data_IF_517270039869
#
_entry.id   IF_517270039869
#
_cell.length_a   1.000
_cell.length_b   1.000
_cell.length_c   1.000
_cell.angle_alpha   90.00
_cell.angle_beta   90.00
_cell.angle_gamma   90.00
#
_symmetry.space_group_name_H-M   'P 1'
#
loop_
_entity.id
_entity.type
_entity.pdbx_description
1 polymer ?
#
# COMPACT_ATOMS: atom_id res chain seq x y z
N UNK A 1 -51.49 58.97 31.24
CA UNK A 1 -51.85 57.77 30.96
C UNK A 1 -51.05 56.79 31.02
N UNK A 2 -51.06 55.43 32.09
CA UNK A 2 -50.06 54.12 31.93
C UNK A 2 -50.06 53.16 31.11
N UNK A 3 -48.64 52.83 30.61
CA UNK A 3 -48.53 51.55 29.44
C UNK A 3 -49.38 50.29 29.84
N UNK A 4 -49.92 49.67 28.63
CA UNK A 4 -50.70 48.55 29.17
C UNK A 4 -49.57 47.58 29.69
N UNK A 5 -50.13 46.81 30.69
CA UNK A 5 -49.17 45.56 31.49
C UNK A 5 -48.68 44.94 30.31
N UNK A 6 -47.58 44.10 30.24
CA UNK A 6 -46.84 42.77 29.34
C UNK A 6 -47.57 42.01 29.09
N UNK A 7 -47.82 41.39 27.84
CA UNK A 7 -48.71 40.03 27.75
C UNK A 7 -48.23 39.03 28.47
N UNK A 8 -49.20 38.38 29.77
CA UNK A 8 -48.72 37.09 30.19
C UNK A 8 -48.00 35.79 29.39
N UNK A 9 -46.77 35.45 30.06
CA UNK A 9 -45.76 34.72 29.07
C UNK A 9 -46.87 33.47 28.83
N UNK A 10 -46.34 32.85 27.75
CA UNK A 10 -46.87 31.53 27.07
C UNK A 10 -46.96 30.75 28.36
N UNK A 11 -48.02 29.36 28.24
CA UNK A 11 -47.83 28.93 28.99
C UNK A 11 -46.59 27.67 28.66
N UNK A 12 -45.74 27.15 29.89
CA UNK A 12 -45.05 26.18 29.69
C UNK A 12 -45.21 24.76 28.69
N UNK A 13 -44.94 24.43 27.99
CA UNK A 13 -44.90 23.39 27.45
C UNK A 13 -45.27 22.37 28.50
N UNK A 14 -45.61 21.11 28.56
CA UNK A 14 -46.11 20.20 29.20
C UNK A 14 -44.23 19.39 29.17
N UNK A 15 -43.56 18.65 30.33
CA UNK A 15 -42.69 17.63 30.38
C UNK A 15 -43.22 16.74 29.33
N UNK A 16 -41.69 16.09 28.79
CA UNK A 16 -41.97 14.98 27.57
C UNK A 16 -42.14 13.79 29.00
N UNK A 17 -43.08 13.29 27.71
CA UNK A 17 -43.51 12.02 28.27
C UNK A 17 -42.18 10.89 28.51
N UNK A 18 -42.04 10.22 29.81
CA UNK A 18 -40.87 9.69 29.92
C UNK A 18 -41.58 7.86 28.98
N UNK A 19 -40.39 7.32 29.07
CA UNK A 19 -39.74 5.91 28.38
C UNK A 19 -40.60 5.12 29.20
N UNK A 20 -41.34 4.45 28.55
CA UNK A 20 -42.13 2.96 29.78
C UNK A 20 -41.07 2.01 29.98
N UNK A 21 -41.52 1.66 31.49
CA UNK A 21 -40.22 1.18 32.23
C UNK A 21 -40.29 -0.33 31.61
N UNK A 22 -40.84 -0.59 30.66
CA UNK A 22 -41.01 -2.02 29.95
C UNK A 22 -39.79 -1.91 29.05
N UNK A 23 -39.44 -0.76 28.27
CA UNK A 23 -38.51 -0.61 27.97
C UNK A 23 -37.25 -0.11 28.19
N UNK A 24 -37.29 0.63 29.53
CA UNK A 24 -36.04 0.87 30.23
C UNK A 24 -35.21 -0.52 30.87
N UNK A 25 -36.29 -1.62 31.03
CA UNK A 25 -35.71 -2.93 30.95
C UNK A 25 -34.87 -3.43 30.60
N UNK A 26 -35.16 -3.36 29.16
CA UNK A 26 -34.88 -3.92 27.67
C UNK A 26 -33.47 -2.85 27.21
N UNK A 27 -33.20 -1.73 27.98
CA UNK A 27 -32.01 -0.66 27.48
C UNK A 27 -30.64 -1.32 27.46
N UNK A 28 -29.67 -1.61 26.18
CA UNK A 28 -28.60 -2.08 25.99
C UNK A 28 -28.55 -3.36 26.17
N UNK A 29 -29.84 -4.33 25.82
CA UNK A 29 -29.82 -5.54 25.81
C UNK A 29 -29.05 -6.32 24.11
N UNK A 30 -28.54 -5.14 23.56
CA UNK A 30 -27.77 -5.61 22.53
C UNK A 30 -29.02 -6.02 21.39
N UNK A 31 -30.08 -6.01 21.10
CA UNK A 31 -31.32 -6.27 20.36
C UNK A 31 -32.08 -5.47 20.37
N UNK A 32 -32.24 -5.47 18.99
CA UNK A 32 -33.44 -4.00 18.47
C UNK A 32 -34.99 -5.11 19.07
N UNK A 33 -35.35 -3.82 20.18
CA UNK A 33 -36.97 -3.91 20.64
C UNK A 33 -37.32 -2.65 19.64
N UNK A 34 -38.22 -3.54 18.08
CA UNK A 34 -38.83 -3.02 17.75
C UNK A 34 -40.29 -1.88 18.67
N UNK A 35 -40.57 -2.13 19.61
CA UNK A 35 -41.67 -1.87 20.61
C UNK A 35 -40.75 -0.35 21.40
N UNK A 36 -39.45 -0.34 21.81
CA UNK A 36 -38.71 0.88 22.08
C UNK A 36 -37.54 1.32 21.18
N UNK A 37 -37.89 1.26 19.75
CA UNK A 37 -37.31 2.24 18.71
C UNK A 37 -38.46 2.87 18.85
N UNK A 38 -39.04 4.06 20.05
CA UNK A 38 -39.50 5.23 19.58
C UNK A 38 -38.82 6.36 20.33
N UNK A 39 -39.04 7.59 19.90
CA UNK A 39 -38.17 8.73 20.13
C UNK A 39 -38.12 9.09 21.70
N UNK A 40 -39.31 9.06 22.54
CA UNK A 40 -39.03 9.05 23.59
C UNK A 40 -38.08 8.13 24.26
N UNK A 41 -37.87 6.81 23.90
CA UNK A 41 -37.01 5.76 24.42
C UNK A 41 -35.23 5.92 23.65
N UNK A 42 -35.25 7.05 23.10
CA UNK A 42 -34.16 7.25 21.78
C UNK A 42 -33.84 5.98 20.94
N UNK A 43 -34.88 5.99 20.07
CA UNK A 43 -34.81 4.55 18.99
C UNK A 43 -34.38 2.97 19.87
N UNK A 44 -34.75 2.54 20.97
CA UNK A 44 -34.57 1.63 21.72
C UNK A 44 -32.52 2.09 22.01
N UNK A 45 -32.39 3.42 22.35
CA UNK A 45 -30.79 3.69 22.84
C UNK A 45 -29.80 3.43 21.68
N UNK A 46 -30.68 3.26 20.24
CA UNK A 46 -29.23 2.89 19.49
C UNK A 46 -29.19 1.84 18.80
N UNK A 47 -30.10 0.42 19.83
CA UNK A 47 -29.80 -1.14 19.28
C UNK A 47 -30.30 -1.32 18.30
N UNK A 48 -31.57 -0.39 17.60
CA UNK A 48 -32.39 -0.27 15.91
C UNK A 48 -31.75 -0.04 15.02
N UNK A 49 -30.51 0.79 15.50
CA UNK A 49 -29.74 1.47 14.19
C UNK A 49 -28.20 1.47 14.47
N UNK A 50 -27.67 0.28 14.56
CA UNK A 50 -26.06 -0.22 14.08
C UNK A 50 -26.02 0.65 13.27
N UNK A 51 -25.37 1.91 12.84
CA UNK A 51 -25.10 2.63 12.33
C UNK A 51 -23.77 2.36 11.61
N UNK A 52 -23.03 1.41 12.68
CA UNK A 52 -22.05 0.71 12.44
C UNK A 52 -21.83 -0.62 12.21
N UNK A 53 -22.54 -1.04 12.22
CA UNK A 53 -22.73 -2.37 11.08
C UNK A 53 -23.43 -2.30 9.87
N UNK A 54 -24.18 -0.74 9.95
CA UNK A 54 -24.75 -0.62 8.11
C UNK A 54 -23.34 0.18 7.94
N UNK A 55 -22.45 0.79 8.16
CA UNK A 55 -21.60 1.15 7.28
C UNK A 55 -20.56 0.06 6.70
N UNK A 56 -20.10 -0.57 8.25
CA UNK A 56 -19.27 -2.00 7.93
C UNK A 56 -19.81 -2.75 7.01
N UNK A 57 -21.36 -3.11 6.73
CA UNK A 57 -21.56 -4.02 5.92
C UNK A 57 -21.67 -3.22 4.76
N UNK A 58 -21.72 -2.05 4.26
CA UNK A 58 -21.21 -1.18 3.14
C UNK A 58 -19.85 -1.27 2.74
N UNK A 59 -18.95 -1.18 3.58
CA UNK A 59 -17.67 -1.45 3.52
C UNK A 59 -17.28 -2.84 3.19
N UNK A 60 -17.94 -3.74 3.11
CA UNK A 60 -17.37 -5.17 2.68
C UNK A 60 -17.02 -6.33 3.77
N UNK A 61 -17.22 -5.47 5.02
CA UNK A 61 -17.07 -6.04 6.18
C UNK A 61 -18.00 -7.29 6.77
N UNK A 62 -18.21 -8.74 5.99
CA UNK A 62 -18.99 -9.65 6.50
C UNK A 62 -18.39 -10.57 7.45
N UNK A 63 -18.13 -9.99 9.27
CA UNK A 63 -17.82 -11.01 10.30
C UNK A 63 -17.78 -10.29 11.25
N UNK A 64 -17.87 -10.69 12.57
CA UNK A 64 -17.76 -10.39 13.96
C UNK A 64 -16.47 -9.58 14.31
N UNK A 65 -16.35 -8.42 13.81
CA UNK A 65 -15.22 -7.82 14.10
C UNK A 65 -15.26 -6.87 15.03
N UNK A 66 -15.19 -6.69 16.15
CA UNK A 66 -15.61 -5.70 17.41
C UNK A 66 -14.19 -6.49 18.42
N UNK A 67 -13.62 -5.70 17.40
CA UNK A 67 -11.73 -6.38 18.53
C UNK A 67 -11.10 -5.06 17.96
N UNK A 68 -11.26 -4.18 18.51
CA UNK A 68 -10.28 -2.94 17.75
C UNK A 68 -8.24 -3.84 17.62
N UNK A 69 -8.29 -4.39 18.22
CA UNK A 69 -7.13 -5.72 19.04
C UNK A 69 -6.77 -6.45 17.71
N UNK A 70 -7.91 -7.38 17.13
CA UNK A 70 -8.01 -7.76 16.02
C UNK A 70 -7.91 -7.39 14.50
N UNK A 71 -8.23 -6.14 14.43
CA UNK A 71 -7.49 -5.62 13.24
C UNK A 71 -6.54 -5.35 12.75
N UNK A 72 -5.88 -4.22 14.26
CA UNK A 72 -4.33 -3.99 14.81
C UNK A 72 -3.59 -5.12 13.78
N UNK A 73 -3.84 -6.56 14.43
CA UNK A 73 -2.92 -7.58 14.66
C UNK A 73 -3.15 -8.34 12.69
N UNK A 74 -4.20 -8.73 12.48
CA UNK A 74 -4.63 -8.84 10.89
C UNK A 74 -4.61 -7.66 9.93
N UNK A 75 -4.33 -6.49 10.50
CA UNK A 75 -3.54 -5.86 9.15
C UNK A 75 -1.92 -5.80 9.44
N UNK A 76 -1.49 -5.97 10.72
CA UNK A 76 0.18 -6.36 10.70
C UNK A 76 0.77 -7.43 10.11
N UNK A 77 0.04 -8.36 10.15
CA UNK A 77 0.60 -9.61 9.46
C UNK A 77 0.62 -9.24 7.78
N UNK A 78 -0.71 -9.39 7.19
CA UNK A 78 -1.20 -8.55 5.46
C UNK A 78 0.01 -7.85 5.43
N UNK A 79 0.29 -6.50 6.08
CA UNK A 79 0.75 -5.62 5.63
C UNK A 79 2.48 -6.11 5.49
N UNK A 80 2.95 -6.87 6.64
CA UNK A 80 3.81 -7.29 6.58
C UNK A 80 4.60 -7.97 5.02
N UNK A 81 4.15 -9.16 5.06
CA UNK A 81 4.32 -10.19 3.81
C UNK A 81 4.08 -9.13 2.28
N UNK A 82 2.88 -8.83 2.14
CA UNK A 82 3.27 -7.50 0.75
C UNK A 82 4.39 -6.67 0.97
N UNK A 83 4.75 -6.34 1.90
CA UNK A 83 5.82 -4.89 2.11
C UNK A 83 7.38 -5.77 1.90
N UNK A 84 7.23 -7.38 2.11
CA UNK A 84 8.14 -8.23 2.51
C UNK A 84 8.17 -8.38 0.90
N UNK A 85 7.80 -8.63 -0.13
CA UNK A 85 7.51 -9.03 -1.59
C UNK A 85 7.67 -8.53 -2.08
N UNK A 86 7.21 -7.44 -2.34
CA UNK A 86 7.57 -5.56 -2.83
C UNK A 86 8.88 -5.21 -2.81
N UNK A 87 9.77 -5.16 -1.91
CA UNK A 87 10.81 -4.80 -1.36
C UNK A 87 12.00 -5.76 -1.85
N UNK A 88 11.53 -7.04 -2.28
CA UNK A 88 12.15 -7.95 -2.61
C UNK A 88 12.30 -7.61 -4.23
N UNK A 89 10.89 -7.60 -4.84
CA UNK A 89 10.92 -7.30 -6.30
C UNK A 89 11.57 -5.79 -6.86
N UNK A 90 11.62 -4.77 -6.44
CA UNK A 90 12.25 -3.89 -6.48
C UNK A 90 13.58 -3.58 -6.19
N UNK A 91 14.09 -4.11 -5.47
CA UNK A 91 15.51 -4.68 -4.90
C UNK A 91 15.65 -5.60 -6.53
N UNK A 92 15.24 -6.27 -6.62
CA UNK A 92 15.96 -7.24 -7.07
C UNK A 92 16.14 -6.46 -9.19
N UNK A 93 14.71 -6.25 -9.44
CA UNK A 93 14.88 -5.01 -10.63
C UNK A 93 15.88 -4.16 -10.73
N UNK A 94 16.20 -3.29 -9.36
CA UNK A 94 17.12 -2.02 -9.29
C UNK A 94 18.43 -2.36 -9.10
N UNK A 95 18.70 -3.91 -8.57
CA UNK A 95 20.18 -4.52 -9.22
C UNK A 95 20.35 -5.05 -10.09
N UNK A 96 19.45 -5.76 -10.62
CA UNK A 96 19.94 -5.95 -11.90
C UNK A 96 20.09 -4.93 -13.34
N UNK A 97 19.39 -3.52 -13.07
CA UNK A 97 19.28 -2.29 -13.66
C UNK A 97 20.77 -2.01 -13.35
N UNK A 98 21.10 -1.61 -12.39
CA UNK A 98 22.10 -0.99 -11.93
C UNK A 98 23.44 -1.99 -12.46
N UNK A 99 23.00 -3.14 -12.27
CA UNK A 99 24.68 -3.84 -12.97
C UNK A 99 24.56 -3.59 -13.77
N UNK A 100 23.39 -4.13 -14.91
CA UNK A 100 23.73 -3.43 -16.02
C UNK A 100 24.26 -2.13 -16.84
N UNK A 101 23.76 -1.21 -16.06
CA UNK A 101 24.44 0.19 -15.88
C UNK A 101 25.99 0.68 -16.04
N UNK A 102 26.41 -0.17 -14.81
CA UNK A 102 27.68 -0.34 -14.32
C UNK A 102 28.62 -1.16 -15.32
N UNK A 103 28.35 -2.08 -16.18
CA UNK A 103 28.80 -2.87 -16.97
C UNK A 103 28.65 -2.56 -18.39
N UNK A 104 27.78 -1.44 -18.58
CA UNK A 104 27.50 -0.75 -19.85
C UNK A 104 29.01 0.24 -19.84
N UNK A 105 28.74 1.30 -18.43
CA UNK A 105 29.97 2.28 -18.31
C UNK A 105 31.61 1.29 -18.49
N UNK A 106 31.47 0.40 -17.64
CA UNK A 106 32.37 -0.37 -18.12
C UNK A 106 33.10 -0.89 -19.29
N UNK A 107 31.86 -1.36 -20.04
CA UNK A 107 32.82 -1.48 -21.55
C UNK A 107 33.18 -0.58 -22.25
N UNK A 108 32.14 0.80 -22.05
CA UNK A 108 32.85 1.85 -22.89
C UNK A 108 33.64 2.17 -22.75
N UNK A 109 34.22 2.37 -20.88
CA UNK A 109 35.26 2.84 -20.44
C UNK A 109 36.95 2.12 -21.28
N UNK A 110 36.23 0.63 -21.71
CA UNK A 110 37.27 0.09 -22.06
C UNK A 110 37.85 0.01 -23.07
N UNK A 111 36.59 0.47 -24.29
CA UNK A 111 36.75 0.38 -25.55
C UNK A 111 37.60 1.87 -26.25
N UNK A 112 37.20 3.02 -25.18
CA UNK A 112 38.16 4.11 -25.43
C UNK A 112 39.53 4.28 -24.70
N UNK A 113 39.61 3.25 -23.80
CA UNK A 113 41.20 3.06 -23.41
C UNK A 113 42.05 2.76 -24.95
N UNK A 114 41.51 1.40 -25.09
CA UNK A 114 42.03 0.64 -26.38
C UNK A 114 42.38 1.24 -27.40
N UNK A 115 41.39 2.30 -27.69
CA UNK A 115 41.31 3.52 -29.01
C UNK A 115 42.50 4.24 -28.20
N UNK A 116 42.63 4.78 -27.27
CA UNK A 116 43.90 5.62 -26.70
C UNK A 116 45.43 5.30 -26.87
N UNK A 117 45.21 3.91 -26.36
CA UNK A 117 46.58 2.73 -26.51
C UNK A 117 47.06 2.82 -28.01
N UNK A 118 45.93 2.53 -28.67
CA UNK A 118 46.40 2.17 -30.63
C UNK A 118 46.87 3.54 -31.01
N UNK A 119 46.31 4.72 -30.60
CA UNK A 119 46.31 5.76 -30.90
C UNK A 119 48.06 6.18 -30.64
N UNK A 120 48.47 5.73 -29.76
CA UNK A 120 49.69 6.50 -28.67
C UNK A 120 50.90 4.66 -29.56
N UNK A 121 50.39 4.13 -29.90
CA UNK A 121 51.74 3.15 -30.58
C UNK A 121 52.08 2.39 -29.90
N UNK A 122 51.21 1.87 -28.66
CA UNK A 122 51.78 1.17 -27.51
C UNK A 122 51.01 -0.21 -28.05
N UNK A 123 51.03 -1.49 -27.26
CA UNK A 123 51.44 -3.00 -27.84
C UNK A 123 49.84 -3.06 -26.56
N UNK A 124 48.80 -4.13 -27.84
CA UNK A 124 47.69 -3.92 -26.74
C UNK A 124 47.73 -5.16 -25.62
N UNK A 125 47.07 -4.34 -24.66
CA UNK A 125 46.76 -4.82 -23.42
C UNK A 125 45.38 -5.89 -23.08
N UNK A 126 45.38 -7.04 -22.74
CA UNK A 126 44.56 -8.36 -22.83
C UNK A 126 44.00 -8.34 -21.20
N UNK A 127 43.08 -9.12 -20.80
CA UNK A 127 42.97 -9.15 -19.42
C UNK A 127 43.74 -9.80 -18.60
N UNK A 128 44.87 -10.17 -19.15
CA UNK A 128 45.59 -11.45 -18.09
C UNK A 128 47.08 -10.58 -18.27
N UNK A 129 47.43 -9.41 -18.56
CA UNK A 129 48.12 -9.10 -18.68
C UNK A 129 49.17 -8.16 -19.82
N UNK A 130 50.22 -7.31 -19.89
CA UNK A 130 50.68 -7.32 -21.71
C UNK A 130 50.99 -8.05 -21.89
N UNK A 131 50.17 -8.53 -23.45
CA UNK A 131 50.41 -9.66 -24.38
C UNK A 131 51.92 -9.21 -24.90
N UNK A 132 52.72 -10.12 -25.71
CA UNK A 132 53.82 -10.19 -26.04
C UNK A 132 53.39 -10.12 -27.38
N UNK A 133 54.62 -9.47 -28.59
CA UNK A 133 53.60 -9.87 -29.57
C UNK A 133 54.23 -11.14 -30.17
N UNK A 134 53.51 -12.52 -30.42
CA UNK A 134 54.11 -13.35 -31.24
C UNK A 134 53.04 -13.18 -32.39
N UNK A 135 54.20 -12.61 -33.56
CA UNK A 135 54.44 -13.00 -35.14
C UNK A 135 54.95 -14.43 -35.11
N UNK A 136 53.78 -15.39 -35.48
CA UNK A 136 54.47 -16.50 -36.47
C UNK A 136 53.61 -17.15 -37.26
N UNK A 137 53.49 -16.64 -38.39
CA UNK A 137 53.32 -17.75 -39.46
C UNK A 137 51.53 -18.62 -40.07
N UNK A 138 51.09 -18.12 -40.89
CA UNK A 138 50.54 -19.38 -41.73
C UNK A 138 49.72 -18.56 -43.22
N UNK A 139 50.79 -18.87 -44.19
CA UNK A 139 50.40 -18.45 -45.53
C UNK A 139 49.32 -18.92 -46.14
N UNK A 140 48.89 -18.47 -47.19
CA UNK A 140 47.89 -19.13 -48.06
C UNK A 140 48.26 -20.23 -49.11
N UNK A 141 47.62 -21.22 -48.53
CA UNK A 141 47.95 -21.86 -49.53
C UNK A 141 46.41 -22.19 -50.84
N UNK A 142 47.48 -21.86 -52.07
CA UNK A 142 46.59 -21.66 -53.32
C UNK A 142 45.81 -23.78 -53.26
N UNK A 143 45.00 -23.24 -54.11
CA UNK A 143 43.75 -24.51 -54.23
C UNK A 143 44.03 -24.41 -56.00
N UNK A 144 44.97 -25.33 -56.22
CA UNK A 144 44.79 -25.84 -58.46
C UNK A 144 45.53 -27.65 -57.53
N UNK A 145 44.32 -28.23 -57.78
CA UNK A 145 44.36 -29.79 -58.03
C UNK A 145 43.28 -29.57 -59.49
N UNK A 146 43.88 -30.17 -61.18
CA UNK A 146 43.06 -30.55 -61.96
C UNK A 146 43.45 -32.30 -62.37
N UNK A 147 42.35 -32.58 -62.94
CA UNK A 147 42.53 -34.10 -63.66
C UNK A 147 43.76 -34.69 -63.60
#
# INVERSE_FOLDING_TARGET
>A
PRPPPPPSPAPRSPPPVPCPDECEALKNNKKCDKQCNITMCLWDHGECRDVVQAILAKAGFKGSILTASLVGETISKRYRAEAMYGGLLIGLLGGVVGSCALCYIRRKKRKLLQMRADARGNPKYTSYGPGGDDDDDDAPVTETAQM
#
